data_IF_551349085014
#
_entry.id   IF_551349085014
#
_cell.length_a   1.000
_cell.length_b   1.000
_cell.length_c   1.000
_cell.angle_alpha   90.00
_cell.angle_beta   90.00
_cell.angle_gamma   90.00
#
_symmetry.space_group_name_H-M   'P 1'
#
loop_
_entity.id
_entity.type
_entity.pdbx_description
1 polymer ?
#
# COMPACT_ATOMS: atom_id res chain seq x y z
N UNK A 1 -12.43 -11.93 -8.41
CA UNK A 1 -12.05 -12.25 -9.72
C UNK A 1 -13.01 -12.27 -10.95
N UNK A 2 -13.29 -11.29 -11.47
CA UNK A 2 -14.19 -10.30 -12.35
C UNK A 2 -13.50 -9.08 -13.44
N UNK A 3 -12.30 -9.42 -13.39
CA UNK A 3 -11.66 -8.30 -14.35
C UNK A 3 -11.03 -8.76 -15.75
N UNK A 4 -10.68 -9.91 -15.50
CA UNK A 4 -10.47 -10.64 -16.41
C UNK A 4 -10.93 -10.90 -17.61
N UNK A 5 -12.33 -11.22 -17.58
CA UNK A 5 -13.38 -11.48 -18.88
C UNK A 5 -13.55 -10.36 -19.55
N UNK A 6 -13.37 -9.13 -19.40
CA UNK A 6 -13.58 -7.92 -19.66
C UNK A 6 -12.52 -7.79 -21.10
N UNK A 7 -11.50 -7.98 -20.87
CA UNK A 7 -10.33 -7.73 -21.76
C UNK A 7 -10.27 -8.51 -22.76
N UNK A 8 -10.98 -9.73 -23.02
CA UNK A 8 -10.76 -10.77 -23.68
C UNK A 8 -11.56 -10.33 -24.81
N UNK A 9 -12.83 -9.80 -24.48
CA UNK A 9 -13.88 -9.50 -25.55
C UNK A 9 -13.92 -8.61 -26.40
N UNK A 10 -13.31 -7.56 -26.20
CA UNK A 10 -12.96 -6.31 -27.51
C UNK A 10 -12.18 -6.66 -28.06
N UNK A 11 -11.59 -7.29 -28.27
CA UNK A 11 -10.13 -7.42 -29.06
C UNK A 11 -10.59 -8.91 -30.68
N UNK A 12 -11.64 -9.13 -30.18
CA UNK A 12 -12.45 -10.14 -31.06
C UNK A 12 -13.21 -9.64 -31.58
N UNK A 13 -13.61 -8.30 -31.70
CA UNK A 13 -14.44 -7.82 -32.76
C UNK A 13 -13.58 -6.89 -33.96
N UNK A 14 -12.60 -6.33 -33.56
CA UNK A 14 -11.84 -6.02 -34.42
C UNK A 14 -11.13 -6.55 -35.94
N UNK A 15 -11.13 -7.79 -35.70
CA UNK A 15 -10.16 -8.37 -36.75
C UNK A 15 -10.55 -8.92 -38.28
N UNK A 16 -12.05 -8.89 -38.26
CA UNK A 16 -13.03 -9.52 -39.25
C UNK A 16 -13.19 -8.50 -39.91
N UNK A 17 -12.91 -7.44 -40.31
CA UNK A 17 -13.70 -6.05 -41.22
C UNK A 17 -12.16 -5.71 -42.33
N UNK A 18 -10.59 -6.52 -41.91
CA UNK A 18 -9.62 -5.89 -42.83
C UNK A 18 -8.97 -6.75 -44.26
N UNK A 19 -9.71 -8.07 -44.63
CA UNK A 19 -9.37 -9.27 -45.54
C UNK A 19 -9.34 -8.68 -46.75
N UNK A 20 -10.02 -7.36 -47.47
CA UNK A 20 -10.91 -7.60 -48.85
C UNK A 20 -10.21 -6.29 -49.50
N UNK A 21 -9.22 -5.51 -49.02
CA UNK A 21 -8.37 -4.55 -50.12
C UNK A 21 -6.65 -4.48 -50.28
N UNK A 22 -6.22 -5.26 -50.91
CA UNK A 22 -4.70 -4.86 -51.29
C UNK A 22 -4.40 -5.90 -52.20
N UNK A 23 -5.25 -5.89 -53.26
CA UNK A 23 -4.62 -6.36 -54.34
C UNK A 23 -4.19 -5.65 -55.80
N UNK A 24 -3.45 -4.80 -55.35
CA UNK A 24 -2.67 -4.13 -56.60
C UNK A 24 -1.72 -2.75 -56.12
N UNK A 25 -0.44 -3.17 -56.07
CA UNK A 25 0.70 -2.06 -55.78
C UNK A 25 1.48 -2.80 -56.20
N UNK A 26 2.29 -3.32 -57.23
CA UNK A 26 3.49 -3.74 -57.60
C UNK A 26 4.39 -2.44 -57.76
N UNK A 27 5.13 -2.11 -57.01
CA UNK A 27 6.63 -1.29 -57.36
C UNK A 27 7.71 -1.16 -56.29
N UNK A 28 8.72 -1.22 -55.98
CA UNK A 28 10.25 -0.35 -55.37
C UNK A 28 10.12 -1.13 -54.26
N UNK A 29 10.74 -2.39 -53.95
CA UNK A 29 11.19 -2.75 -52.96
C UNK A 29 13.04 -1.93 -52.95
N UNK A 30 13.12 -0.73 -52.34
CA UNK A 30 14.31 -0.58 -51.84
C UNK A 30 14.86 -1.46 -50.82
N UNK A 31 15.76 -1.63 -51.08
CA UNK A 31 16.92 -2.63 -50.53
C UNK A 31 17.28 -1.77 -49.25
N UNK A 32 16.45 -1.79 -48.28
CA UNK A 32 17.10 -1.82 -47.02
C UNK A 32 18.11 -2.57 -46.50
N UNK A 33 19.24 -1.80 -46.09
CA UNK A 33 20.32 -2.33 -45.70
C UNK A 33 19.36 -3.30 -44.25
N UNK A 34 19.48 -5.00 -43.93
CA UNK A 34 19.46 -4.96 -42.93
C UNK A 34 20.21 -4.98 -41.85
N UNK A 35 20.62 -3.69 -41.73
CA UNK A 35 20.99 -3.84 -40.47
C UNK A 35 20.39 -4.53 -39.36
N UNK A 36 21.66 -5.70 -39.05
CA UNK A 36 21.40 -6.77 -37.99
C UNK A 36 20.33 -7.42 -37.33
N UNK A 37 19.64 -8.50 -37.95
CA UNK A 37 18.39 -8.73 -37.73
C UNK A 37 18.53 -8.88 -35.99
N UNK A 38 17.32 -8.29 -35.83
CA UNK A 38 16.27 -9.03 -34.25
C UNK A 38 16.50 -10.21 -34.69
N UNK A 39 17.57 -11.52 -33.88
CA UNK A 39 17.36 -12.50 -33.95
C UNK A 39 16.32 -13.13 -33.19
N UNK A 40 15.53 -14.20 -33.71
CA UNK A 40 14.17 -15.04 -33.35
C UNK A 40 14.86 -14.73 -31.53
N UNK A 41 15.77 -15.57 -31.31
CA UNK A 41 16.46 -15.96 -29.91
C UNK A 41 16.61 -14.35 -29.24
N UNK A 42 16.82 -13.61 -29.52
CA UNK A 42 16.65 -11.67 -28.79
C UNK A 42 15.54 -11.30 -28.48
N UNK A 43 14.47 -11.75 -29.07
CA UNK A 43 13.08 -11.54 -29.27
C UNK A 43 12.34 -12.16 -28.59
N UNK A 44 12.89 -13.49 -28.19
CA UNK A 44 12.26 -14.18 -27.16
C UNK A 44 13.10 -14.61 -25.68
N UNK A 45 14.14 -14.11 -25.83
CA UNK A 45 14.73 -13.61 -24.83
C UNK A 45 14.34 -11.99 -23.93
N UNK A 46 14.18 -11.21 -24.87
CA UNK A 46 13.48 -9.96 -23.93
C UNK A 46 12.10 -10.18 -23.21
N UNK A 47 11.16 -11.15 -24.34
CA UNK A 47 9.69 -11.15 -23.92
C UNK A 47 9.97 -12.48 -22.06
N UNK A 48 10.77 -12.98 -22.57
CA UNK A 48 11.32 -13.69 -21.21
C UNK A 48 11.67 -13.08 -19.91
N UNK A 49 12.51 -12.05 -20.14
CA UNK A 49 12.70 -10.71 -19.21
C UNK A 49 11.40 -10.12 -18.61
N UNK A 50 10.77 -9.58 -19.61
CA UNK A 50 9.65 -8.99 -19.47
C UNK A 50 8.84 -8.93 -18.82
N UNK A 51 8.56 -10.24 -19.20
CA UNK A 51 7.60 -11.83 -17.83
C UNK A 51 7.72 -11.81 -17.03
N UNK A 52 9.15 -12.29 -16.80
CA UNK A 52 9.94 -12.23 -15.53
C UNK A 52 9.35 -11.04 -14.30
N UNK A 53 9.80 -9.70 -15.09
CA UNK A 53 9.79 -8.54 -14.63
C UNK A 53 8.35 -8.12 -13.94
N UNK A 54 7.19 -8.31 -14.98
CA UNK A 54 5.92 -8.26 -14.88
C UNK A 54 5.00 -8.76 -13.34
N UNK A 55 5.76 -10.66 -13.19
CA UNK A 55 5.61 -11.06 -12.27
C UNK A 55 6.14 -10.75 -11.24
N UNK A 56 7.14 -10.18 -10.90
CA UNK A 56 8.11 -10.04 -9.43
C UNK A 56 7.32 -8.87 -9.06
N UNK A 57 6.82 -7.56 -10.02
CA UNK A 57 6.39 -6.27 -9.84
C UNK A 57 4.99 -6.44 -8.77
N UNK A 58 3.86 -7.57 -9.10
CA UNK A 58 2.66 -7.74 -8.40
C UNK A 58 2.98 -8.35 -6.95
N UNK A 59 4.45 -9.15 -7.05
CA UNK A 59 4.39 -9.63 -5.20
C UNK A 59 4.70 -8.27 -4.77
N UNK A 60 5.60 -7.09 -4.71
CA UNK A 60 6.27 -6.20 -4.17
C UNK A 60 4.72 -5.28 -3.87
N UNK A 61 3.57 -5.04 -4.38
CA UNK A 61 2.59 -4.04 -4.42
C UNK A 61 1.70 -4.15 -3.01
N UNK A 62 1.95 -5.25 -2.87
CA UNK A 62 1.03 -5.52 -1.00
C UNK A 62 2.21 -5.42 0.01
N UNK A 63 3.17 -6.19 -0.11
CA UNK A 63 4.65 -5.14 0.97
C UNK A 63 3.88 -3.95 1.08
N UNK A 64 4.36 -2.78 -0.48
CA UNK A 64 4.28 -1.65 -0.21
C UNK A 64 3.08 -0.76 0.92
N UNK A 65 1.51 -1.32 0.14
CA UNK A 65 0.70 -0.46 0.88
C UNK A 65 0.39 -1.10 2.50
N UNK A 66 1.11 -2.23 2.68
CA UNK A 66 1.10 -2.81 4.30
C UNK A 66 2.17 -2.13 5.41
N UNK A 67 3.12 -1.52 4.75
CA UNK A 67 4.24 -0.83 5.11
C UNK A 67 3.65 0.88 5.08
N UNK A 68 2.99 1.09 4.03
CA UNK A 68 2.64 2.40 4.20
C UNK A 68 1.66 2.68 5.47
N UNK A 69 0.68 1.63 5.30
CA UNK A 69 -0.51 1.61 6.39
C UNK A 69 0.04 2.16 8.09
N UNK A 70 1.38 1.00 7.81
CA UNK A 70 1.81 0.78 9.34
C UNK A 70 2.68 2.37 9.70
N UNK A 71 3.07 2.55 8.27
CA UNK A 71 3.74 4.11 8.79
C UNK A 71 2.97 5.83 9.10
N UNK A 72 1.81 5.38 8.63
CA UNK A 72 1.35 6.04 8.91
C UNK A 72 0.84 5.77 10.24
N UNK A 73 0.13 4.52 10.88
CA UNK A 73 0.26 4.14 11.84
C UNK A 73 0.62 4.61 13.20
N UNK A 74 2.24 4.29 12.98
CA UNK A 74 2.91 5.20 13.61
C UNK A 74 3.15 6.38 14.41
N UNK A 75 2.84 7.05 13.06
CA UNK A 75 2.87 8.61 13.25
C UNK A 75 1.81 9.22 14.26
N UNK A 76 0.82 8.46 14.09
CA UNK A 76 -0.64 8.71 14.75
C UNK A 76 -0.44 7.91 15.89
N UNK A 77 0.21 7.26 16.42
CA UNK A 77 0.24 6.84 17.35
C UNK A 77 1.66 7.49 18.17
N UNK A 78 2.41 7.82 17.51
CA UNK A 78 3.67 8.87 18.44
C UNK A 78 2.70 10.19 18.45
N UNK A 79 2.36 10.52 17.94
CA UNK A 79 1.15 12.07 18.02
C UNK A 79 0.81 11.77 19.62
N UNK A 80 -0.05 10.67 19.67
CA UNK A 80 -0.60 10.46 20.69
C UNK A 80 0.03 9.92 21.71
N UNK A 81 1.60 9.62 21.65
CA UNK A 81 2.18 8.93 22.71
C UNK A 81 3.04 10.74 23.41
N UNK A 82 3.30 11.12 22.46
CA UNK A 82 4.03 12.86 23.02
C UNK A 82 2.53 13.72 24.30
N UNK A 83 1.67 13.03 23.14
CA UNK A 83 0.39 13.71 24.12
C UNK A 83 0.18 13.82 25.29
N UNK A 84 0.43 12.27 25.40
CA UNK A 84 0.02 10.98 26.95
C UNK A 84 1.29 11.53 28.24
N UNK A 85 2.28 11.43 27.31
CA UNK A 85 3.64 12.33 28.06
C UNK A 85 3.55 13.53 28.49
N UNK A 86 2.96 14.97 27.47
CA UNK A 86 2.64 16.15 27.94
C UNK A 86 1.96 16.12 29.48
N UNK A 87 0.90 15.03 28.66
CA UNK A 87 -0.47 15.41 30.11
C UNK A 87 0.03 14.86 31.27
N UNK A 88 0.62 13.61 31.30
CA UNK A 88 1.38 13.00 32.97
C UNK A 88 2.68 13.55 33.54
N UNK A 89 3.43 14.76 32.38
CA UNK A 89 4.09 15.35 33.17
C UNK A 89 3.45 16.81 33.73
N UNK A 90 2.35 16.98 33.00
CA UNK A 90 1.69 17.71 34.25
C UNK A 90 0.51 17.34 35.14
N UNK A 91 0.83 16.01 35.46
CA UNK A 91 -0.58 15.46 36.25
C UNK A 91 0.52 14.35 36.99
N UNK A 92 1.87 14.18 37.86
CA UNK A 92 2.24 13.24 38.15
C UNK A 92 1.62 12.18 39.17
N UNK A 93 0.55 12.27 39.74
CA UNK A 93 -0.15 11.69 40.23
C UNK A 93 -0.98 10.52 39.55
N UNK A 94 -1.34 10.95 38.40
CA UNK A 94 -2.44 10.00 37.69
C UNK A 94 -1.61 8.85 36.90
N UNK A 95 -2.35 7.71 37.04
CA UNK A 95 -1.90 6.51 36.48
C UNK A 95 -1.69 6.50 34.60
N UNK A 96 -1.24 6.26 33.97
CA UNK A 96 -1.76 5.42 32.93
C UNK A 96 -2.98 4.57 32.22
N UNK A 97 -3.32 3.75 33.45
CA UNK A 97 -4.56 3.16 33.19
C UNK A 97 -5.88 3.89 33.89
N UNK A 98 -5.84 5.43 33.97
CA UNK A 98 -6.76 5.89 34.52
C UNK A 98 -7.43 7.25 33.40
N UNK A 99 -5.93 6.96 32.03
CA UNK A 99 -6.08 8.29 31.41
C UNK A 99 -7.76 8.03 30.72
N UNK A 100 -8.17 8.75 30.20
CA UNK A 100 -9.49 9.01 29.17
C UNK A 100 -8.99 10.07 27.31
N UNK A 101 -9.43 9.53 26.44
CA UNK A 101 -9.53 9.99 25.97
C UNK A 101 -9.54 11.97 25.64
N UNK A 102 -10.69 12.40 26.35
CA UNK A 102 -10.90 13.52 26.88
C UNK A 102 -9.75 14.40 27.32
N UNK A 103 -8.51 13.97 28.20
CA UNK A 103 -7.58 14.21 29.22
C UNK A 103 -6.64 14.75 27.97
N UNK A 104 -6.17 13.38 26.94
CA UNK A 104 -5.26 13.42 26.16
C UNK A 104 -5.47 14.48 24.66
N UNK A 105 -7.26 14.60 24.28
CA UNK A 105 -7.37 15.53 23.19
C UNK A 105 -6.72 16.87 23.24
N UNK A 106 -6.62 17.51 24.30
CA UNK A 106 -6.24 19.06 24.67
C UNK A 106 -4.66 18.96 23.89
N UNK A 107 -4.12 17.90 23.81
CA UNK A 107 -2.45 18.13 24.08
C UNK A 107 -2.30 17.27 22.48
N UNK A 108 -2.86 17.40 21.79
CA UNK A 108 -3.00 16.72 20.11
C UNK A 108 -2.12 17.98 19.70
N UNK A 109 -0.77 17.62 18.46
CA UNK A 109 -0.37 18.35 18.17
C UNK A 109 -1.14 19.15 16.81
N UNK A 110 -2.05 18.25 16.39
CA UNK A 110 -3.30 18.86 15.03
C UNK A 110 -4.21 19.34 15.76
N UNK A 111 -4.52 19.51 17.18
CA UNK A 111 -5.42 20.18 17.62
C UNK A 111 -7.00 19.17 17.46
N UNK A 112 -7.38 18.05 16.86
CA UNK A 112 -8.39 17.41 16.53
C UNK A 112 -8.74 17.11 17.73
N UNK A 113 -10.47 17.61 17.22
CA UNK A 113 -11.55 17.04 18.42
C UNK A 113 -11.79 16.12 19.31
N UNK A 114 -10.80 14.82 18.80
CA UNK A 114 -11.18 13.54 18.67
C UNK A 114 -10.01 12.40 18.66
N UNK A 115 -9.90 11.84 19.42
CA UNK A 115 -8.55 11.00 18.92
C UNK A 115 -8.59 10.26 17.09
N UNK A 116 -7.16 10.37 16.65
CA UNK A 116 -7.10 9.88 15.12
C UNK A 116 -7.40 8.54 15.22
N UNK A 117 -7.58 7.93 14.11
CA UNK A 117 -8.20 6.59 13.97
C UNK A 117 -7.01 6.50 12.90
N UNK A 118 -6.83 4.65 13.22
CA UNK A 118 -5.44 4.09 12.15
C UNK A 118 -6.63 3.30 11.14
N UNK A 119 -6.06 2.68 9.48
CA UNK A 119 -6.74 1.99 8.89
C UNK A 119 -6.00 0.45 9.15
N UNK A 120 -6.82 -0.72 9.14
CA UNK A 120 -6.42 -1.73 9.01
C UNK A 120 -6.31 -2.15 7.61
N UNK A 121 -5.28 -3.18 7.81
CA UNK A 121 -4.94 -4.38 6.81
C UNK A 121 -6.00 -4.63 5.36
N UNK A 122 -7.14 -4.39 6.41
CA UNK A 122 -8.73 -5.13 5.52
C UNK A 122 -9.52 -3.35 5.53
N UNK A 123 -9.03 -1.99 5.55
CA UNK A 123 -9.82 -1.69 5.47
C UNK A 123 -10.47 -0.93 6.31
N UNK A 124 -10.86 -1.46 7.75
CA UNK A 124 -11.50 -1.20 8.67
C UNK A 124 -10.88 0.31 9.62
N UNK A 125 -11.86 0.89 10.23
CA UNK A 125 -11.21 2.20 11.49
C UNK A 125 -10.84 1.36 12.46
N UNK A 126 -9.47 1.80 12.73
CA UNK A 126 -9.44 1.22 14.59
C UNK A 126 -9.03 2.36 15.42
N UNK A 127 -9.22 2.23 16.82
CA UNK A 127 -9.13 2.98 17.47
C UNK A 127 -7.75 2.66 18.37
N UNK A 128 -7.19 3.64 18.95
CA UNK A 128 -6.11 3.79 19.51
C UNK A 128 -6.35 3.98 21.35
N UNK A 129 -5.58 3.17 22.07
CA UNK A 129 -6.21 2.73 23.31
C UNK A 129 -5.30 3.32 24.06
N UNK A 130 -5.12 4.63 24.72
CA UNK A 130 -4.82 5.62 25.67
C UNK A 130 -4.72 5.09 26.81
N UNK A 131 -5.01 4.46 27.54
CA UNK A 131 -5.23 3.45 29.05
C UNK A 131 -3.67 3.09 29.40
N UNK A 132 -2.74 2.84 27.80
CA UNK A 132 -1.58 1.41 28.10
C UNK A 132 -0.62 3.05 27.59
N UNK A 133 0.75 2.68 28.52
CA UNK A 133 1.72 3.64 28.05
C UNK A 133 2.61 2.53 27.48
N UNK A 134 3.74 2.68 26.62
CA UNK A 134 3.44 3.27 25.46
C UNK A 134 1.90 2.62 24.82
N UNK A 135 1.10 3.81 23.94
CA UNK A 135 -0.50 3.67 23.48
C UNK A 135 -0.39 2.59 22.38
N UNK A 136 -1.41 2.00 22.19
CA UNK A 136 -1.51 0.52 21.29
C UNK A 136 -3.04 0.95 20.29
N UNK A 137 -2.44 0.27 19.22
CA UNK A 137 -3.76 0.72 18.62
C UNK A 137 -4.64 -0.72 18.66
N UNK A 138 -5.65 -0.78 18.82
CA UNK A 138 -7.09 -2.10 19.24
C UNK A 138 -8.17 -2.02 18.00
N UNK A 139 -8.41 -3.72 17.92
CA UNK A 139 -9.34 -4.35 16.82
C UNK A 139 -9.65 -5.40 17.64
N UNK A 140 -11.55 -5.21 18.40
CA UNK A 140 -12.11 -5.56 19.03
C UNK A 140 -11.94 -5.86 19.95
N UNK A 141 -11.01 -4.97 20.85
CA UNK A 141 -10.43 -5.24 22.26
C UNK A 141 -9.12 -5.45 22.40
N UNK A 142 -8.99 -6.08 21.39
CA UNK A 142 -6.97 -6.80 21.15
C UNK A 142 -6.03 -6.01 20.97
N UNK A 143 -4.69 -5.61 21.05
CA UNK A 143 -3.72 -5.12 20.48
C UNK A 143 -3.64 -5.54 18.61
N UNK A 144 -3.54 -4.66 18.12
CA UNK A 144 -3.38 -5.39 16.65
C UNK A 144 -1.90 -4.76 16.02
N UNK A 145 -1.30 -5.72 15.36
CA UNK A 145 -0.14 -5.64 14.94
C UNK A 145 -0.43 -6.86 14.09
N UNK A 146 -0.02 -6.74 12.48
CA UNK A 146 -0.13 -7.08 11.50
C UNK A 146 1.33 -7.45 11.45
N UNK A 147 2.42 -7.31 11.70
CA UNK A 147 3.55 -7.68 11.32
C UNK A 147 4.28 -8.89 12.03
N UNK A 148 3.05 -8.83 13.07
CA UNK A 148 3.53 -10.20 14.16
C UNK A 148 5.04 -9.79 15.19
N UNK A 149 5.44 -8.99 14.83
CA UNK A 149 6.93 -8.32 15.97
C UNK A 149 6.64 -6.98 16.71
N UNK A 150 5.96 -6.66 17.85
CA UNK A 150 6.09 -5.92 18.66
C UNK A 150 6.89 -4.74 18.80
N UNK A 151 8.40 -4.95 18.50
CA UNK A 151 9.50 -4.26 18.60
C UNK A 151 9.68 -3.56 16.92
N UNK A 152 9.07 -3.63 15.93
CA UNK A 152 9.05 -2.89 14.90
C UNK A 152 9.02 -1.60 14.61
N UNK A 153 8.37 -1.24 15.58
CA UNK A 153 8.28 0.35 15.31
C UNK A 153 7.08 1.18 13.85
N UNK A 154 6.13 -0.26 13.47
CA UNK A 154 5.42 0.19 12.68
C UNK A 154 4.10 0.07 13.01
N UNK A 155 3.66 -1.05 13.97
CA UNK A 155 2.13 -1.03 14.37
C UNK A 155 2.24 -0.35 15.80
N UNK A 156 3.22 -0.16 16.48
CA UNK A 156 3.88 0.35 17.37
C UNK A 156 4.73 1.74 17.60
N UNK A 157 4.81 1.84 19.07
CA UNK A 157 5.84 3.16 19.26
C UNK A 157 7.26 3.06 20.29
N UNK A 158 7.77 1.58 19.80
CA UNK A 158 8.42 1.14 20.53
C UNK A 158 8.18 0.89 22.12
N UNK A 159 8.52 0.05 22.39
CA UNK A 159 8.69 -0.47 24.58
C UNK A 159 10.04 -0.02 24.87
#
# INVERSE_FOLDING_TARGET
MICISFFISKLGSCAILGAEMLKNTCCHIKKTRCDHGLTLIEITVVISVLLSLLGISMYVSTGYSDWKLGSEASQKLRMVYNAQRTYLAEHPTESPSSLTAAKVIPYLSDNSPSLPTVESLDGDDLSIKVTVSPPVVVDGGSNYDPSGDTEDGLWDVGM
#
